data_IF_311622772794
#
_entry.id   IF_311622772794
#
_cell.length_a   1.000
_cell.length_b   1.000
_cell.length_c   1.000
_cell.angle_alpha   90.00
_cell.angle_beta   90.00
_cell.angle_gamma   90.00
#
_symmetry.space_group_name_H-M   'P 1'
#
loop_
_entity.id
_entity.type
_entity.pdbx_description
1 polymer ?
#
# COMPACT_ATOMS: atom_id res chain seq x y z
N UNK A 1 -17.94 18.68 10.84
CA UNK A 1 -17.49 17.15 10.52
C UNK A 1 -17.66 16.71 8.97
N UNK A 2 -19.17 17.10 8.60
CA UNK A 2 -19.32 17.47 7.48
C UNK A 2 -18.04 17.49 5.86
N UNK A 3 -16.82 17.61 6.55
CA UNK A 3 -15.84 17.91 5.19
C UNK A 3 -15.01 16.57 5.19
N UNK A 4 -15.03 15.66 5.77
CA UNK A 4 -14.23 14.50 5.28
C UNK A 4 -14.59 13.10 5.03
N UNK A 5 -15.84 13.45 4.64
CA UNK A 5 -16.27 12.54 3.52
C UNK A 5 -15.83 12.40 2.16
N UNK A 6 -15.36 14.22 1.76
CA UNK A 6 -14.83 13.90 0.24
C UNK A 6 -13.38 13.36 0.45
N UNK A 7 -12.49 12.81 1.76
CA UNK A 7 -11.12 12.76 1.63
C UNK A 7 -11.32 11.18 2.09
N UNK A 8 -12.06 10.17 1.24
CA UNK A 8 -12.14 8.92 1.19
C UNK A 8 -10.89 8.28 1.66
N UNK A 9 -10.55 7.29 2.16
CA UNK A 9 -9.22 6.25 2.15
C UNK A 9 -8.82 5.73 0.73
N UNK A 10 -7.71 5.74 -0.11
CA UNK A 10 -7.34 4.56 -1.23
C UNK A 10 -7.84 3.18 -0.81
N UNK A 11 -6.76 2.45 -1.44
CA UNK A 11 -7.20 0.95 -1.68
C UNK A 11 -5.90 0.63 -0.10
N UNK A 12 -6.16 -0.23 0.02
CA UNK A 12 -4.88 -0.73 1.26
C UNK A 12 -4.61 -1.68 0.57
N UNK A 13 -2.99 -2.54 1.20
CA UNK A 13 -2.37 -4.19 0.55
C UNK A 13 -2.39 -5.04 1.55
N UNK A 14 -2.12 -6.13 1.45
CA UNK A 14 -1.70 -7.41 2.29
C UNK A 14 -0.17 -6.70 2.38
N UNK A 15 0.74 -6.67 2.91
CA UNK A 15 2.25 -6.84 3.03
C UNK A 15 2.55 -8.31 3.31
N UNK A 16 3.24 -8.95 2.69
CA UNK A 16 4.07 -9.85 2.63
C UNK A 16 5.26 -10.11 2.12
N UNK A 17 6.23 -10.11 3.12
CA UNK A 17 7.42 -10.08 3.14
C UNK A 17 7.89 -11.73 3.67
N UNK A 18 8.79 -12.26 2.57
CA UNK A 18 9.35 -13.87 2.77
C UNK A 18 10.80 -13.85 2.32
N UNK A 19 11.51 -14.26 3.72
CA UNK A 19 12.67 -14.84 3.31
C UNK A 19 13.12 -16.03 2.89
N UNK A 20 13.22 -16.48 1.67
CA UNK A 20 14.07 -17.76 0.90
C UNK A 20 14.73 -18.13 0.88
N UNK A 21 15.36 -19.65 1.43
CA UNK A 21 16.53 -20.53 0.99
C UNK A 21 16.95 -20.69 -0.58
N UNK A 22 16.70 -20.19 -1.51
CA UNK A 22 16.57 -20.59 -2.61
C UNK A 22 16.22 -18.88 -3.66
N UNK A 23 16.72 -18.75 -4.97
CA UNK A 23 16.24 -17.71 -5.48
C UNK A 23 15.70 -18.37 -6.86
N UNK A 24 14.07 -17.97 -7.23
CA UNK A 24 13.69 -18.03 -8.52
C UNK A 24 14.23 -17.01 -9.64
N UNK A 25 15.07 -18.04 -10.86
CA UNK A 25 15.61 -16.80 -11.44
C UNK A 25 14.73 -16.31 -12.84
N UNK A 26 13.49 -16.74 -12.83
CA UNK A 26 12.78 -16.04 -14.01
C UNK A 26 12.05 -14.51 -13.12
N UNK A 27 12.19 -14.14 -12.10
CA UNK A 27 11.91 -12.67 -11.40
C UNK A 27 13.14 -12.09 -11.60
N UNK A 28 12.70 -10.82 -12.32
CA UNK A 28 12.95 -9.46 -12.26
C UNK A 28 12.70 -8.57 -10.96
N UNK A 29 13.74 -7.48 -11.19
CA UNK A 29 13.81 -6.84 -9.58
C UNK A 29 12.12 -6.51 -9.39
N UNK A 30 11.41 -5.93 -10.36
CA UNK A 30 9.81 -5.82 -10.60
C UNK A 30 8.85 -7.16 -11.04
N UNK A 31 8.07 -7.32 -10.87
CA UNK A 31 7.36 -8.29 -11.06
C UNK A 31 5.85 -8.10 -10.83
N UNK A 32 4.71 -8.03 -12.11
CA UNK A 32 3.49 -8.00 -12.29
C UNK A 32 3.14 -9.87 -12.57
N UNK A 33 1.95 -10.23 -11.68
CA UNK A 33 1.30 -10.86 -11.82
C UNK A 33 -0.35 -10.68 -11.77
N UNK A 34 -0.64 -10.69 -13.31
CA UNK A 34 -1.92 -10.12 -13.52
C UNK A 34 -3.01 -10.96 -12.98
N UNK A 35 -3.94 -10.60 -12.80
CA UNK A 35 -5.60 -11.36 -12.69
C UNK A 35 -6.35 -11.96 -13.97
N UNK A 36 -6.12 -12.99 -14.16
CA UNK A 36 -7.03 -13.43 -15.48
C UNK A 36 -8.21 -12.16 -16.06
N UNK A 37 -8.95 -11.67 -15.41
CA UNK A 37 -10.12 -10.90 -15.48
C UNK A 37 -9.49 -9.17 -14.66
N UNK A 38 -8.59 -8.57 -15.41
CA UNK A 38 -8.24 -7.10 -14.77
C UNK A 38 -10.03 -6.22 -14.32
N UNK A 39 -10.72 -6.33 -14.89
CA UNK A 39 -11.62 -5.77 -14.85
C UNK A 39 -12.71 -5.87 -13.74
N UNK A 40 -12.94 -7.22 -13.71
CA UNK A 40 -13.26 -7.47 -12.36
C UNK A 40 -12.71 -7.68 -11.12
N UNK A 41 -11.01 -7.78 -11.40
CA UNK A 41 -10.39 -7.11 -10.12
C UNK A 41 -10.50 -5.90 -9.53
N UNK A 42 -10.80 -5.26 -10.50
CA UNK A 42 -10.82 -3.91 -10.23
C UNK A 42 -12.17 -3.48 -9.40
N UNK A 43 -13.38 -4.42 -10.14
CA UNK A 43 -14.91 -3.96 -9.73
C UNK A 43 -14.81 -4.20 -8.28
N UNK A 44 -14.03 -5.78 -7.97
CA UNK A 44 -14.41 -6.22 -6.70
C UNK A 44 -13.82 -5.70 -5.83
N UNK A 45 -12.15 -4.69 -6.10
CA UNK A 45 -11.72 -4.15 -4.93
C UNK A 45 -12.47 -2.82 -5.00
N UNK A 46 -12.51 -2.10 -5.61
CA UNK A 46 -12.85 -0.33 -5.64
C UNK A 46 -14.56 -0.56 -5.73
N UNK A 47 -15.25 -1.59 -5.90
CA UNK A 47 -16.79 -0.70 -6.02
C UNK A 47 -17.55 -1.79 -5.10
N UNK A 48 -17.20 -3.04 -5.30
CA UNK A 48 -17.83 -4.04 -3.86
C UNK A 48 -17.29 -4.18 -2.60
N UNK A 49 -15.65 -3.71 -2.42
CA UNK A 49 -14.80 -3.37 -1.29
C UNK A 49 -14.67 -5.09 -0.51
N UNK A 50 -14.45 -5.60 -1.05
CA UNK A 50 -14.14 -7.12 -1.17
C UNK A 50 -13.01 -7.57 -1.69
N UNK A 51 -11.99 -8.67 -0.97
CA UNK A 51 -10.87 -9.52 -1.35
C UNK A 51 -11.28 -10.06 -2.80
N UNK A 52 -10.05 -9.89 -3.39
CA UNK A 52 -10.80 -10.25 -4.93
C UNK A 52 -10.07 -11.82 -4.79
N UNK A 53 -10.95 -12.52 -5.88
CA UNK A 53 -10.74 -13.80 -5.66
C UNK A 53 -9.32 -14.53 -6.80
N UNK A 54 -9.17 -13.61 -7.77
CA UNK A 54 -7.53 -13.44 -8.33
C UNK A 54 -7.17 -12.00 -8.27
N UNK A 55 -6.09 -11.88 -7.46
CA UNK A 55 -5.91 -10.35 -7.16
C UNK A 55 -4.47 -10.44 -8.14
N UNK A 56 -4.31 -8.92 -8.73
CA UNK A 56 -3.65 -8.67 -9.61
C UNK A 56 -2.30 -8.50 -8.29
N UNK A 57 -1.11 -8.94 -8.51
CA UNK A 57 -0.11 -8.74 -7.42
C UNK A 57 0.71 -8.44 -7.80
N UNK A 58 1.46 -7.39 -7.31
CA UNK A 58 3.20 -6.93 -7.62
C UNK A 58 4.10 -7.22 -6.63
N UNK A 59 5.01 -7.80 -6.87
CA UNK A 59 6.23 -8.54 -6.61
C UNK A 59 7.65 -7.78 -6.51
N UNK A 60 8.11 -7.79 -5.42
CA UNK A 60 9.66 -6.72 -5.73
C UNK A 60 10.37 -8.36 -5.55
N UNK A 61 11.47 -8.43 -6.34
CA UNK A 61 12.43 -9.17 -5.92
C UNK A 61 14.09 -8.61 -5.46
N UNK A 62 14.20 -8.15 -4.42
CA UNK A 62 15.10 -6.63 -4.37
C UNK A 62 16.62 -6.94 -4.46
N UNK A 63 17.01 -8.37 -4.02
CA UNK A 63 18.00 -9.51 -4.55
C UNK A 63 18.79 -9.81 -5.89
N UNK A 64 18.25 -9.21 -6.44
CA UNK A 64 18.40 -8.89 -8.16
C UNK A 64 19.17 -7.29 -8.64
N UNK A 65 18.85 -6.39 -7.61
CA UNK A 65 19.86 -5.26 -7.96
C UNK A 65 20.96 -5.05 -6.81
N UNK A 66 20.54 -5.49 -6.01
CA UNK A 66 20.89 -5.13 -4.51
C UNK A 66 21.64 -6.38 -3.75
N UNK A 67 22.40 -7.64 -4.01
CA UNK A 67 22.68 -8.58 -3.19
C UNK A 67 22.64 -8.32 -1.83
N UNK A 68 22.70 -7.59 -1.03
CA UNK A 68 23.30 -7.51 0.29
C UNK A 68 22.01 -7.53 1.13
N UNK A 69 20.53 -7.78 0.42
CA UNK A 69 19.05 -7.88 1.17
C UNK A 69 19.01 -9.12 1.63
N UNK A 70 19.92 -10.11 0.64
CA UNK A 70 19.50 -11.39 1.21
C UNK A 70 20.98 -12.32 1.42
N UNK A 71 21.20 -13.54 2.23
CA UNK A 71 22.30 -14.33 2.29
C UNK A 71 22.74 -14.71 0.42
N UNK A 72 23.63 -15.56 0.69
CA UNK A 72 24.33 -16.03 -0.59
C UNK A 72 23.17 -17.44 -1.01
N UNK A 73 22.92 -17.79 -2.07
CA UNK A 73 21.83 -18.03 -2.73
C UNK A 73 20.38 -17.98 -2.30
N UNK A 74 20.24 -16.91 -1.16
CA UNK A 74 18.92 -16.62 -0.81
C UNK A 74 18.12 -15.52 -1.35
N UNK A 75 16.58 -15.67 -1.20
CA UNK A 75 16.02 -14.58 -1.62
C UNK A 75 15.26 -13.67 -0.84
N UNK A 76 14.56 -12.34 -1.06
CA UNK A 76 14.27 -11.48 -0.20
C UNK A 76 12.95 -10.81 -1.10
N UNK A 77 11.76 -11.49 -1.08
CA UNK A 77 10.29 -11.17 -1.70
C UNK A 77 9.57 -10.49 -0.69
N UNK A 78 8.87 -9.29 -1.63
CA UNK A 78 7.89 -8.04 -0.82
C UNK A 78 6.79 -7.93 -1.91
N UNK A 79 5.47 -9.18 -1.43
CA UNK A 79 4.59 -9.25 -2.21
C UNK A 79 3.25 -8.30 -1.66
N UNK A 80 2.66 -7.71 -2.89
CA UNK A 80 1.58 -6.78 -2.56
C UNK A 80 0.87 -6.58 -3.54
N UNK A 81 -0.29 -7.44 -3.09
CA UNK A 81 -1.76 -7.72 -3.78
C UNK A 81 -2.06 -5.88 -3.48
N UNK A 82 -2.89 -5.42 -3.92
CA UNK A 82 -4.11 -4.27 -3.92
C UNK A 82 -5.26 -5.10 -3.51
N UNK A 83 -5.64 -4.44 -2.45
CA UNK A 83 -7.10 -4.82 -1.32
C UNK A 83 -7.75 -3.76 -1.47
N UNK A 84 -9.12 -3.82 -0.99
CA UNK A 84 -9.82 -2.27 -0.37
C UNK A 84 -9.16 -2.57 1.13
N UNK A 85 -9.57 -0.99 1.26
CA UNK A 85 -9.56 -0.25 2.60
C UNK A 85 -10.63 -1.03 3.91
N UNK A 86 -10.16 -0.77 5.12
CA UNK A 86 -10.95 -1.07 6.03
C UNK A 86 -12.28 -0.81 6.02
N UNK A 87 -12.89 -1.56 6.52
CA UNK A 87 -14.80 -1.01 6.38
C UNK A 87 -15.13 -0.75 7.63
N UNK A 88 -15.19 0.21 8.01
CA UNK A 88 -14.95 0.48 9.79
C UNK A 88 -16.34 -0.06 10.71
N UNK A 89 -17.71 0.16 9.42
CA UNK A 89 -18.89 -0.45 9.67
C UNK A 89 -19.27 -2.09 9.65
N UNK A 90 -17.82 -2.99 9.04
CA UNK A 90 -17.92 -4.29 8.51
C UNK A 90 -16.87 -4.94 8.46
N UNK A 91 -15.73 -4.88 9.30
CA UNK A 91 -14.37 -4.31 9.34
C UNK A 91 -14.09 -6.28 9.13
N UNK A 92 -13.11 -6.96 8.06
CA UNK A 92 -12.42 -7.85 8.02
C UNK A 92 -11.99 -8.31 9.21
N UNK A 93 -11.69 -9.96 9.49
CA UNK A 93 -10.99 -10.26 10.61
C UNK A 93 -9.10 -9.90 10.26
N UNK A 94 -8.50 -10.56 10.94
CA UNK A 94 -7.50 -11.12 10.22
C UNK A 94 -7.10 -11.77 9.67
N UNK A 95 -8.27 -13.17 10.27
CA UNK A 95 -8.04 -14.46 9.60
C UNK A 95 -8.67 -14.59 8.11
N UNK A 96 -9.51 -13.74 7.78
CA UNK A 96 -10.28 -13.27 6.49
C UNK A 96 -9.03 -12.95 5.80
N UNK A 97 -8.00 -12.13 5.98
CA UNK A 97 -6.87 -11.52 5.60
C UNK A 97 -5.82 -12.63 5.14
N UNK A 98 -5.54 -13.72 6.22
CA UNK A 98 -4.90 -14.63 6.37
C UNK A 98 -5.51 -16.31 5.14
N UNK A 99 -6.61 -16.42 4.89
CA UNK A 99 -7.04 -17.02 3.87
C UNK A 99 -7.06 -16.25 2.60
N UNK A 100 -6.87 -15.02 2.14
CA UNK A 100 -6.52 -14.18 1.66
C UNK A 100 -4.80 -14.09 1.28
N UNK A 101 -4.11 -13.99 1.90
CA UNK A 101 -2.47 -14.60 1.67
C UNK A 101 -2.54 -15.89 1.38
N UNK A 102 -3.53 -17.00 1.96
CA UNK A 102 -2.81 -18.38 0.85
C UNK A 102 -3.64 -18.16 -0.37
N UNK A 103 -4.27 -17.63 -0.86
CA UNK A 103 -4.72 -17.63 -2.15
C UNK A 103 -3.88 -16.72 -3.06
N UNK A 104 -3.00 -15.37 -2.16
CA UNK A 104 -1.85 -15.20 -3.03
C UNK A 104 -0.89 -15.69 -3.23
N UNK A 105 -0.30 -16.86 -2.03
CA UNK A 105 0.33 -17.87 -2.43
C UNK A 105 0.70 -19.08 -3.45
N UNK A 106 -0.91 -19.31 -3.25
CA UNK A 106 -1.49 -20.16 -4.43
C UNK A 106 -1.06 -19.88 -5.97
N UNK A 107 -1.76 -18.49 -6.03
CA UNK A 107 -1.12 -17.85 -7.12
C UNK A 107 0.16 -17.70 -7.76
N UNK A 108 1.21 -17.58 -6.90
CA UNK A 108 2.35 -17.18 -7.31
C UNK A 108 2.63 -18.66 -7.57
N UNK A 109 2.21 -19.76 -6.62
CA UNK A 109 3.13 -20.68 -6.76
C UNK A 109 2.51 -21.39 -8.71
N UNK A 110 1.01 -21.27 -9.14
CA UNK A 110 0.82 -21.51 -10.32
C UNK A 110 1.58 -20.84 -11.02
N UNK A 111 2.03 -19.66 -11.42
CA UNK A 111 2.42 -18.74 -11.76
C UNK A 111 3.85 -18.87 -11.98
N UNK A 112 4.57 -20.19 -11.57
CA UNK A 112 5.82 -20.42 -11.73
C UNK A 112 6.69 -20.11 -10.61
N UNK A 113 5.99 -19.55 -9.56
CA UNK A 113 6.96 -19.70 -8.45
C UNK A 113 6.90 -21.48 -7.43
N UNK A 114 7.06 -22.29 -8.27
CA UNK A 114 6.83 -23.40 -8.00
C UNK A 114 7.09 -23.76 -6.48
N UNK A 115 6.54 -24.35 -5.50
CA UNK A 115 6.79 -24.57 -4.27
C UNK A 115 7.07 -24.02 -3.52
N UNK A 116 6.95 -22.27 -4.03
CA UNK A 116 7.25 -21.07 -3.02
C UNK A 116 7.10 -21.09 -1.64
N UNK A 117 6.07 -21.97 -0.99
CA UNK A 117 5.71 -22.21 0.13
C UNK A 117 6.98 -23.02 1.45
N UNK A 118 7.65 -23.99 0.55
CA UNK A 118 8.56 -24.96 0.72
C UNK A 118 10.08 -24.25 1.30
N UNK A 119 9.82 -23.26 0.30
CA UNK A 119 11.59 -22.65 0.46
C UNK A 119 10.93 -21.60 1.43
N UNK A 120 9.86 -20.84 2.02
CA UNK A 120 10.02 -19.69 2.69
C UNK A 120 10.88 -19.97 4.16
N UNK A 121 11.85 -19.61 4.78
CA UNK A 121 12.34 -19.68 5.97
C UNK A 121 12.14 -18.55 6.61
N UNK A 122 11.41 -17.47 6.25
CA UNK A 122 11.40 -15.78 7.14
C UNK A 122 9.84 -16.00 6.18
N UNK A 123 8.55 -15.62 7.67
CA UNK A 123 7.54 -15.02 6.77
C UNK A 123 7.00 -13.73 7.66
N UNK A 124 6.73 -12.59 7.10
CA UNK A 124 6.15 -11.20 7.86
C UNK A 124 4.96 -10.81 6.65
N UNK A 125 3.60 -10.91 7.46
CA UNK A 125 2.93 -10.25 7.08
C UNK A 125 2.17 -8.98 7.74
N UNK A 126 1.68 -8.12 7.08
CA UNK A 126 0.70 -6.85 7.70
C UNK A 126 -0.49 -6.75 6.69
N UNK A 127 -1.21 -6.71 7.48
CA UNK A 127 -3.18 -6.62 7.20
C UNK A 127 -3.03 -5.05 7.20
N UNK A 128 -4.20 -4.80 6.58
CA UNK A 128 -4.94 -3.57 6.63
C UNK A 128 -4.63 -2.78 7.83
N UNK A 129 -5.32 -3.76 9.14
CA UNK A 129 -5.35 -3.38 10.55
C UNK A 129 -3.80 -2.78 11.33
N UNK A 130 -2.89 -3.43 10.71
CA UNK A 130 -1.63 -3.68 11.33
C UNK A 130 -0.92 -2.64 10.79
N UNK A 131 -1.19 -2.02 9.29
CA UNK A 131 -0.99 -0.37 8.74
C UNK A 131 -1.25 0.77 9.36
N UNK A 132 -2.80 0.40 9.63
CA UNK A 132 -3.79 1.47 10.23
C UNK A 132 -3.20 1.75 11.92
N UNK A 133 -2.87 0.30 12.87
CA UNK A 133 -1.81 1.02 14.08
C UNK A 133 -0.91 1.30 14.00
N UNK A 134 -0.24 1.18 12.74
CA UNK A 134 1.44 1.68 12.91
C UNK A 134 1.72 2.43 12.61
N UNK A 135 0.83 3.15 11.41
CA UNK A 135 1.12 4.24 10.76
C UNK A 135 0.03 5.42 11.36
N UNK A 136 -1.14 4.76 11.79
CA UNK A 136 -2.27 5.79 12.03
C UNK A 136 -2.85 5.92 11.26
N UNK A 137 -2.81 5.51 9.69
CA UNK A 137 -3.32 5.58 8.42
C UNK A 137 -4.81 5.47 8.47
N UNK A 138 -5.73 6.04 8.01
CA UNK A 138 -6.90 6.17 7.82
C UNK A 138 -7.28 4.60 7.20
N UNK A 139 -7.91 4.60 7.60
CA UNK A 139 -8.87 2.72 7.15
C UNK A 139 -7.74 1.75 6.82
N UNK A 140 -6.41 1.69 6.88
CA UNK A 140 -5.40 1.21 6.77
C UNK A 140 -5.12 1.73 5.74
N UNK A 141 -5.41 2.87 4.71
CA UNK A 141 -4.85 3.06 3.25
C UNK A 141 -3.41 3.48 2.97
N UNK A 142 -2.88 2.78 2.06
CA UNK A 142 -1.28 2.73 1.93
C UNK A 142 -0.88 4.21 0.40
N UNK A 143 -2.06 4.54 0.71
CA UNK A 143 -1.71 5.71 -0.33
C UNK A 143 -2.33 7.05 0.18
N UNK A 144 -2.94 6.98 1.47
CA UNK A 144 -3.63 8.29 2.14
C UNK A 144 -5.03 8.19 1.39
N UNK A 145 -5.29 9.50 1.19
CA UNK A 145 -7.00 9.39 -0.13
C UNK A 145 -6.94 9.18 -1.24
N UNK A 146 -8.10 8.81 -1.61
CA UNK A 146 -8.01 8.58 -3.38
C UNK A 146 -7.93 9.92 -4.00
N UNK A 147 -7.75 9.56 -5.49
CA UNK A 147 -7.32 10.71 -6.03
C UNK A 147 -9.00 10.54 -6.94
N UNK A 148 -9.92 11.05 -6.93
CA UNK A 148 -10.91 10.72 -7.44
C UNK A 148 -11.59 12.13 -7.95
N UNK A 149 -11.64 12.14 -9.67
CA UNK A 149 -12.00 14.14 -10.02
C UNK A 149 -13.34 14.15 -9.53
N UNK A 150 -14.03 13.42 -9.50
CA UNK A 150 -15.43 13.56 -8.78
C UNK A 150 -15.82 13.97 -7.06
N UNK A 151 -15.03 13.25 -6.52
CA UNK A 151 -15.32 13.12 -5.08
C UNK A 151 -14.36 14.45 -4.57
N UNK A 152 -12.97 14.57 -4.92
CA UNK A 152 -12.67 15.33 -4.41
C UNK A 152 -11.33 16.18 -5.68
N UNK A 153 -11.98 16.49 -7.03
CA UNK A 153 -11.27 17.00 -8.33
C UNK A 153 -9.60 16.27 -7.94
N UNK A 154 -9.09 15.19 -7.78
CA UNK A 154 -7.98 15.17 -7.28
C UNK A 154 -7.16 15.56 -6.51
N UNK A 155 -7.64 16.72 -5.44
CA UNK A 155 -6.82 17.30 -4.77
C UNK A 155 -7.18 16.25 -3.16
N UNK A 156 -5.75 16.78 -2.27
CA UNK A 156 -5.47 16.12 -1.40
C UNK A 156 -5.67 17.03 -0.46
N UNK A 157 -5.64 16.59 1.00
CA UNK A 157 -5.52 17.68 2.31
C UNK A 157 -4.97 18.99 1.81
N UNK A 158 -5.53 19.88 2.45
CA UNK A 158 -4.62 21.49 2.41
C UNK A 158 -3.37 21.18 3.30
N UNK A 159 -2.20 21.94 2.93
CA UNK A 159 -1.07 22.26 3.51
C UNK A 159 -1.40 22.53 5.16
N UNK A 160 -1.97 23.60 5.61
CA UNK A 160 -2.08 24.58 6.53
C UNK A 160 -4.05 24.23 6.54
N UNK A 161 -3.86 24.33 7.91
CA UNK A 161 -5.21 24.86 8.49
C UNK A 161 -5.79 25.55 8.34
N UNK A 162 -7.26 26.03 8.10
CA UNK A 162 -8.01 26.98 8.06
C UNK A 162 -8.09 27.61 9.34
N UNK A 163 -8.33 26.73 10.06
CA UNK A 163 -8.42 27.19 11.64
C UNK A 163 -7.37 27.96 12.51
N UNK A 164 -6.66 27.41 12.14
CA UNK A 164 -5.07 27.60 13.22
C UNK A 164 -4.44 27.80 12.29
N UNK A 165 -3.92 29.18 12.03
CA UNK A 165 -2.52 29.64 11.48
C UNK A 165 -1.44 28.97 10.97
N UNK A 166 -0.72 28.74 12.68
CA UNK A 166 0.24 28.08 13.03
C UNK A 166 0.20 26.78 12.70
N UNK A 167 -1.05 25.79 12.24
CA UNK A 167 -1.26 24.65 12.34
C UNK A 167 -0.89 24.16 10.54
N UNK A 168 0.07 23.19 10.79
CA UNK A 168 0.46 22.48 9.47
C UNK A 168 0.58 21.12 8.89
N UNK A 169 0.22 20.49 7.91
CA UNK A 169 -0.09 19.18 7.76
C UNK A 169 1.12 18.81 6.36
N UNK A 170 1.31 17.47 6.58
CA UNK A 170 2.69 16.76 5.98
C UNK A 170 2.29 15.64 5.97
N UNK A 171 2.60 15.10 4.20
CA UNK A 171 2.54 13.69 4.43
C UNK A 171 1.72 12.99 3.23
N UNK A 172 1.86 11.75 3.08
CA UNK A 172 1.14 11.29 1.53
C UNK A 172 -0.85 11.19 1.35
N UNK A 173 -1.42 12.16 2.70
CA UNK A 173 -3.15 12.29 2.63
C UNK A 173 -2.74 13.95 2.24
N UNK A 174 -1.59 14.33 2.48
CA UNK A 174 -1.82 16.05 1.84
C UNK A 174 -1.18 16.34 0.74
N UNK A 175 -1.76 17.07 0.10
CA UNK A 175 -1.35 17.76 -1.64
C UNK A 175 -0.21 17.78 -0.99
N UNK A 176 1.32 17.61 -2.47
CA UNK A 176 0.72 16.84 -3.69
C UNK A 176 0.30 15.52 -3.62
N UNK A 177 0.92 14.71 -2.51
CA UNK A 177 0.03 12.90 -2.11
C UNK A 177 0.97 12.16 -2.04
N UNK A 178 0.66 11.05 -2.30
CA UNK A 178 0.98 9.59 -1.50
C UNK A 178 2.09 9.24 -2.51
N UNK A 179 2.99 8.42 -1.92
CA UNK A 179 4.19 7.94 -2.53
C UNK A 179 5.65 8.74 -2.26
N UNK A 180 6.77 8.26 -2.07
CA UNK A 180 7.78 8.82 -1.28
C UNK A 180 8.62 10.22 -1.93
N UNK A 181 8.86 10.25 -3.40
CA UNK A 181 8.88 11.51 -4.51
C UNK A 181 8.09 12.06 -3.74
N UNK A 182 5.96 12.64 -3.96
CA UNK A 182 5.39 13.37 -3.48
C UNK A 182 5.43 13.92 -1.91
N UNK A 183 5.53 12.73 -1.19
CA UNK A 183 5.41 13.03 0.55
C UNK A 183 6.81 13.67 0.55
N UNK A 184 8.25 13.95 0.14
CA UNK A 184 9.37 14.62 0.11
C UNK A 184 9.49 16.02 -0.51
N UNK A 185 8.47 16.26 -1.49
CA UNK A 185 7.96 17.30 -1.84
C UNK A 185 7.33 17.95 -1.20
N UNK A 186 6.14 17.29 -0.52
CA UNK A 186 5.18 18.17 1.00
C UNK A 186 5.93 18.74 1.70
N UNK A 187 6.66 17.72 2.14
CA UNK A 187 7.30 18.33 3.11
C UNK A 187 8.13 19.80 2.88
N UNK A 188 9.21 19.56 1.74
CA UNK A 188 9.96 20.85 1.51
C UNK A 188 8.93 21.85 1.15
N UNK A 189 7.46 21.71 0.45
CA UNK A 189 6.84 22.55 0.53
C UNK A 189 6.06 23.50 1.68
N UNK A 190 5.78 22.18 2.64
CA UNK A 190 5.32 22.89 4.05
C UNK A 190 6.47 23.09 5.00
N UNK A 191 7.80 23.20 4.76
CA UNK A 191 8.97 23.76 5.34
C UNK A 191 9.21 25.75 5.32
N UNK A 192 8.92 25.39 3.72
CA UNK A 192 8.34 27.28 2.78
C UNK A 192 7.62 27.94 3.85
N UNK A 193 6.49 27.11 3.87
CA UNK A 193 5.38 27.71 4.32
C UNK A 193 5.63 27.80 6.07
N UNK A 194 6.15 27.23 6.72
CA UNK A 194 6.36 27.79 8.17
C UNK A 194 7.12 28.71 8.05
N UNK A 195 8.18 28.87 7.52
CA UNK A 195 9.35 29.93 7.12
C UNK A 195 8.64 31.09 7.17
N UNK A 196 8.16 31.25 6.14
CA UNK A 196 7.06 32.30 5.45
C UNK A 196 6.49 32.96 6.74
N UNK A 197 5.36 31.93 7.20
CA UNK A 197 4.70 32.06 8.53
C UNK A 197 5.74 32.76 9.51
N UNK A 198 6.55 32.31 10.05
CA UNK A 198 7.01 32.52 11.55
C UNK A 198 7.92 34.07 10.97
N UNK A 199 8.20 34.63 9.71
CA UNK A 199 8.79 35.76 9.37
C UNK A 199 7.96 36.78 9.30
N UNK A 200 6.65 36.54 9.14
CA UNK A 200 4.92 37.19 8.64
C UNK A 200 4.32 37.76 9.96
N UNK A 201 4.69 36.80 10.93
CA UNK A 201 4.01 36.77 12.31
C UNK A 201 4.43 38.37 13.51
#
# INVERSE_FOLDING_TARGET
MRSLEKFEPSCSGLVLELGLDRKYPQLAHHNFFFSDDQRAHFHTVFRKRELPPDPTIYLVAASRTDPTVAPDGCDCLKILPHIPHINDADPLSRDDYMVFKERVLDKLERMGLENLRRHVVFEHCWTPHDIRERYRSNSGSIYGVVSDRFKNLAFKAPKQSERYPNLFFVGGSVNPGGGMPMVVLCGQNVAKRVVEWDRGG
#
